data_IF_452233189303
#
_entry.id   IF_452233189303
#
_cell.length_a   1.000
_cell.length_b   1.000
_cell.length_c   1.000
_cell.angle_alpha   90.00
_cell.angle_beta   90.00
_cell.angle_gamma   90.00
#
_symmetry.space_group_name_H-M   'P 1'
#
loop_
_entity.id
_entity.type
_entity.pdbx_description
1 polymer ?
#
# COMPACT_ATOMS: atom_id res chain seq x y z
N UNK A 1 -53.52 35.85 21.50
CA UNK A 1 -54.03 34.70 20.14
C UNK A 1 -53.22 34.85 19.02
N UNK A 2 -53.42 36.28 18.47
CA UNK A 2 -52.70 36.18 16.60
C UNK A 2 -51.01 36.09 16.60
N UNK A 3 -50.38 36.44 17.99
CA UNK A 3 -48.95 36.40 17.70
C UNK A 3 -48.53 34.74 18.39
N UNK A 4 -48.90 33.85 18.47
CA UNK A 4 -48.85 32.57 19.11
C UNK A 4 -48.90 31.70 17.58
N UNK A 5 -50.05 32.08 16.77
CA UNK A 5 -50.25 31.39 15.58
C UNK A 5 -49.15 31.78 14.91
N UNK A 6 -48.67 33.03 14.46
CA UNK A 6 -47.84 33.52 13.56
C UNK A 6 -46.15 32.61 13.92
N UNK A 7 -45.96 32.56 15.44
CA UNK A 7 -44.61 32.02 15.50
C UNK A 7 -44.88 30.15 14.96
N UNK A 8 -46.03 29.69 15.19
CA UNK A 8 -45.66 28.45 14.92
C UNK A 8 -45.84 28.03 13.45
N UNK A 9 -46.22 28.78 12.55
CA UNK A 9 -46.18 28.80 11.28
C UNK A 9 -44.77 29.22 10.79
N UNK A 10 -43.83 30.32 11.46
CA UNK A 10 -42.68 30.02 11.08
C UNK A 10 -41.70 28.69 11.23
N UNK A 11 -42.11 27.58 12.34
CA UNK A 11 -41.52 26.40 12.82
C UNK A 11 -41.68 25.52 11.99
N UNK A 12 -42.48 25.33 11.34
CA UNK A 12 -43.20 24.50 10.10
C UNK A 12 -42.05 24.50 8.79
N UNK A 13 -41.88 26.23 8.40
CA UNK A 13 -41.09 26.46 7.53
C UNK A 13 -39.58 25.62 7.26
N UNK A 14 -39.31 25.81 8.21
CA UNK A 14 -38.07 25.01 8.86
C UNK A 14 -37.55 24.24 8.71
N UNK A 15 -38.45 23.53 9.46
CA UNK A 15 -38.30 21.44 9.16
C UNK A 15 -38.80 21.05 7.91
N UNK A 16 -39.25 21.47 6.75
CA UNK A 16 -39.24 20.96 5.45
C UNK A 16 -38.08 21.25 4.95
N UNK A 17 -37.11 22.36 5.52
CA UNK A 17 -35.97 22.82 4.51
C UNK A 17 -34.36 21.91 5.22
N UNK A 18 -34.78 21.25 6.32
CA UNK A 18 -33.60 20.36 7.05
C UNK A 18 -33.74 19.11 6.07
N UNK A 19 -34.74 18.50 5.66
CA UNK A 19 -35.23 17.32 5.02
C UNK A 19 -35.31 17.06 3.80
N UNK A 20 -34.98 18.44 2.68
CA UNK A 20 -34.75 18.73 1.30
C UNK A 20 -33.16 18.25 1.63
N UNK A 21 -32.73 18.94 2.12
CA UNK A 21 -31.40 18.95 2.33
C UNK A 21 -30.65 17.43 2.90
N UNK A 22 -31.07 17.16 3.30
CA UNK A 22 -30.50 15.72 3.65
C UNK A 22 -31.02 14.81 2.41
N UNK A 23 -31.88 14.69 2.01
CA UNK A 23 -32.37 13.92 0.56
C UNK A 23 -31.05 14.23 -0.36
N UNK A 24 -30.96 15.52 -0.47
CA UNK A 24 -30.02 16.19 -1.49
C UNK A 24 -28.34 15.67 -1.08
N UNK A 25 -28.09 15.16 0.86
CA UNK A 25 -27.24 15.45 0.97
C UNK A 25 -26.53 13.89 0.61
N UNK A 26 -27.64 12.58 1.03
CA UNK A 26 -27.68 11.00 0.89
C UNK A 26 -27.33 10.76 -0.64
N UNK A 27 -27.99 11.60 -1.57
CA UNK A 27 -28.20 11.22 -3.10
C UNK A 27 -26.46 11.49 -3.50
N UNK A 28 -26.01 12.68 -2.75
CA UNK A 28 -24.52 13.01 -3.25
C UNK A 28 -23.66 12.18 -3.19
N UNK A 29 -24.22 11.10 -1.65
CA UNK A 29 -23.14 10.53 -0.81
C UNK A 29 -23.40 8.78 -1.60
N UNK A 30 -24.64 8.48 -2.16
CA UNK A 30 -24.80 7.47 -2.91
C UNK A 30 -24.55 7.36 -4.34
N UNK A 31 -24.09 8.47 -5.03
CA UNK A 31 -23.07 9.42 -6.13
C UNK A 31 -21.56 9.14 -5.99
N UNK A 32 -21.12 9.25 -5.15
CA UNK A 32 -19.69 9.22 -4.77
C UNK A 32 -18.97 7.42 -4.45
N UNK A 33 -19.86 7.25 -3.64
CA UNK A 33 -19.78 6.10 -3.52
C UNK A 33 -19.67 4.78 -4.55
N UNK A 34 -21.01 5.53 -5.22
CA UNK A 34 -20.50 4.93 -7.06
C UNK A 34 -19.56 5.06 -7.93
N UNK A 35 -19.70 6.32 -7.44
CA UNK A 35 -17.87 6.67 -8.42
C UNK A 35 -17.07 5.95 -8.17
N UNK A 36 -16.63 6.15 -6.62
CA UNK A 36 -15.55 5.41 -6.21
C UNK A 36 -15.36 3.72 -6.50
N UNK A 37 -16.89 3.24 -6.35
CA UNK A 37 -16.67 1.66 -6.69
C UNK A 37 -16.53 1.53 -8.38
N UNK A 38 -16.49 2.10 -9.22
CA UNK A 38 -16.35 1.97 -10.70
C UNK A 38 -14.77 2.66 -10.98
N UNK A 39 -13.85 3.64 -9.76
CA UNK A 39 -12.66 3.81 -10.16
C UNK A 39 -11.72 2.48 -9.81
N UNK A 40 -11.04 2.98 -10.94
CA UNK A 40 -9.59 1.57 -11.37
C UNK A 40 -9.17 1.47 -9.51
N UNK A 41 -9.19 0.25 -9.17
CA UNK A 41 -8.21 -0.45 -8.13
C UNK A 41 -7.20 -1.29 -8.81
N UNK A 42 -5.35 -1.21 -8.22
CA UNK A 42 -4.89 -1.82 -8.51
C UNK A 42 -5.16 -3.33 -8.53
N UNK A 43 -4.98 -4.48 -9.22
CA UNK A 43 -5.14 -5.59 -8.43
C UNK A 43 -3.74 -6.21 -7.76
N UNK A 44 -4.16 -7.01 -6.60
CA UNK A 44 -3.42 -7.57 -5.98
C UNK A 44 -1.82 -8.10 -6.71
N UNK A 45 -1.75 -8.45 -8.24
CA UNK A 45 -0.59 -8.89 -9.05
C UNK A 45 0.08 -7.88 -9.58
N UNK A 46 -0.71 -6.61 -9.86
CA UNK A 46 -0.08 -5.71 -9.89
C UNK A 46 1.48 -4.83 -9.04
N UNK A 47 0.80 -4.89 -7.84
CA UNK A 47 1.23 -4.61 -6.50
C UNK A 47 2.48 -5.60 -6.53
N UNK A 48 2.38 -6.58 -6.52
CA UNK A 48 3.28 -7.75 -6.63
C UNK A 48 4.80 -7.53 -7.64
N UNK A 49 4.09 -7.07 -8.63
CA UNK A 49 4.93 -6.52 -9.71
C UNK A 49 5.86 -5.62 -8.90
N UNK A 50 5.23 -4.62 -8.65
CA UNK A 50 6.36 -3.60 -8.61
C UNK A 50 6.84 -3.73 -7.61
N UNK A 51 6.42 -4.46 -6.51
CA UNK A 51 7.42 -5.11 -5.27
C UNK A 51 8.57 -5.83 -5.85
N UNK A 52 8.07 -6.89 -6.82
CA UNK A 52 9.36 -7.49 -7.22
C UNK A 52 10.54 -6.62 -7.91
N UNK A 53 10.28 -5.67 -8.74
CA UNK A 53 10.82 -4.91 -9.22
C UNK A 53 11.58 -3.61 -8.05
N UNK A 54 11.25 -3.12 -6.78
CA UNK A 54 11.85 -2.58 -6.26
C UNK A 54 12.47 -3.51 -5.44
N UNK A 55 12.04 -4.63 -5.42
CA UNK A 55 13.02 -5.75 -4.56
C UNK A 55 14.42 -6.22 -4.50
N UNK A 56 14.32 -6.28 -6.57
CA UNK A 56 15.56 -6.34 -7.33
C UNK A 56 16.70 -4.99 -7.00
N UNK A 57 15.65 -3.55 -7.43
CA UNK A 57 16.58 -2.35 -7.28
C UNK A 57 17.00 -2.31 -6.03
N UNK A 58 16.27 -2.80 -4.92
CA UNK A 58 17.21 -2.51 -3.71
C UNK A 58 18.54 -3.30 -3.15
N UNK A 59 18.29 -4.74 -3.92
CA UNK A 59 19.53 -5.81 -3.79
C UNK A 59 21.09 -4.58 -4.30
N UNK A 60 20.55 -4.25 -5.49
CA UNK A 60 22.07 -3.56 -6.05
C UNK A 60 22.18 -1.97 -5.80
N UNK A 61 21.12 -1.67 -5.38
CA UNK A 61 21.50 -0.06 -4.60
C UNK A 61 22.39 -0.52 -3.01
N UNK A 62 21.76 -1.55 -2.53
CA UNK A 62 22.59 -1.89 -1.00
C UNK A 62 24.29 -2.76 -1.16
N UNK A 63 24.12 -3.75 -1.81
CA UNK A 63 25.69 -4.11 -2.70
C UNK A 63 26.34 -2.93 -2.92
N UNK A 64 25.83 -1.94 -3.41
CA UNK A 64 26.83 -1.08 -3.66
C UNK A 64 26.93 0.46 -3.01
N UNK A 65 26.29 0.23 -1.92
CA UNK A 65 26.61 1.12 -1.07
C UNK A 65 25.82 2.75 -0.82
N UNK A 66 24.71 2.36 -1.97
CA UNK A 66 23.60 3.48 -2.53
C UNK A 66 22.69 3.66 -1.32
N UNK A 67 23.10 4.17 -0.08
CA UNK A 67 21.98 3.91 0.86
C UNK A 67 21.00 4.91 0.94
N UNK A 68 20.87 5.59 0.14
CA UNK A 68 19.74 6.39 -0.15
C UNK A 68 18.75 6.22 -1.01
N UNK A 69 19.17 5.73 -2.17
CA UNK A 69 18.51 4.54 -2.97
C UNK A 69 18.05 3.05 -2.57
N UNK A 70 18.75 2.90 -1.76
CA UNK A 70 18.10 1.71 -0.93
C UNK A 70 17.06 1.58 -0.10
N UNK A 71 16.99 3.20 0.54
CA UNK A 71 16.28 3.72 1.63
C UNK A 71 15.12 4.13 0.60
N UNK A 72 14.67 4.37 -0.61
CA UNK A 72 13.88 4.99 -1.46
C UNK A 72 13.19 3.41 -1.88
N UNK A 73 13.63 2.48 -1.96
CA UNK A 73 13.55 1.29 -2.90
C UNK A 73 12.63 0.22 -1.89
N UNK A 74 13.20 0.51 -0.63
CA UNK A 74 12.68 -0.36 0.89
C UNK A 74 11.59 0.52 1.29
N UNK A 75 11.51 1.57 0.87
CA UNK A 75 10.20 2.18 1.54
C UNK A 75 8.69 2.64 0.42
N UNK A 76 9.46 2.01 -0.92
CA UNK A 76 8.62 1.59 -2.25
C UNK A 76 7.30 0.43 -1.70
N UNK A 77 8.67 -0.91 -1.13
CA UNK A 77 7.79 -1.82 -0.94
C UNK A 77 6.95 -1.53 0.44
N UNK A 78 6.96 -0.98 1.03
CA UNK A 78 6.27 -0.80 2.42
C UNK A 78 5.07 -0.28 2.30
N UNK A 79 5.57 1.13 1.08
CA UNK A 79 4.20 1.81 0.59
C UNK A 79 3.23 0.86 0.04
N UNK A 80 3.53 0.15 -0.78
CA UNK A 80 3.14 -1.24 -1.82
C UNK A 80 2.13 -1.84 -0.52
N UNK A 81 2.91 -2.53 0.50
CA UNK A 81 2.21 -3.56 1.42
C UNK A 81 1.03 -3.05 1.95
N UNK A 82 1.42 -1.55 2.18
CA UNK A 82 0.23 -0.57 2.96
C UNK A 82 -0.59 -0.72 2.12
N UNK A 83 -0.52 0.06 0.97
CA UNK A 83 -1.46 -0.26 -0.16
C UNK A 83 -2.42 -1.32 -0.39
N UNK A 84 -1.28 -2.68 -0.45
CA UNK A 84 -2.56 -4.07 -0.40
C UNK A 84 -3.28 -3.99 0.62
N UNK A 85 -2.99 -3.80 1.74
CA UNK A 85 -3.80 -3.79 2.93
C UNK A 85 -4.78 -3.27 2.74
N UNK A 86 -4.96 -1.54 2.51
CA UNK A 86 -6.09 -0.87 1.87
C UNK A 86 -7.04 -1.26 1.00
N UNK A 87 -6.48 -2.01 -0.10
CA UNK A 87 -7.72 -2.19 -1.38
C UNK A 87 -8.23 -2.90 -1.61
N UNK A 88 -7.02 -4.00 -1.16
CA UNK A 88 -7.10 -5.97 -1.45
C UNK A 88 -7.30 -6.53 -0.40
N UNK A 89 -8.55 -5.38 0.37
CA UNK A 89 -9.14 -6.31 2.08
C UNK A 89 -10.13 -7.57 1.17
N UNK A 90 -10.37 -7.72 0.46
CA UNK A 90 -11.27 -9.17 -0.01
C UNK A 90 -10.56 -10.44 -0.09
N UNK A 91 -9.50 -10.28 -0.32
CA UNK A 91 -8.34 -11.16 -0.64
C UNK A 91 -7.76 -12.12 0.07
N UNK A 92 -7.48 -13.46 0.14
CA UNK A 92 -7.33 -14.58 1.60
C UNK A 92 -5.87 -13.86 1.71
N UNK A 93 -5.08 -13.79 0.42
CA UNK A 93 -3.58 -13.87 0.68
C UNK A 93 -3.44 -12.75 2.33
N UNK A 94 -4.40 -11.44 2.34
CA UNK A 94 -3.89 -10.27 3.15
C UNK A 94 -3.81 -10.66 4.30
N UNK A 95 -4.79 -11.98 5.01
CA UNK A 95 -3.83 -12.73 6.37
C UNK A 95 -2.49 -13.25 6.49
N UNK A 96 -1.63 -13.23 5.54
CA UNK A 96 -0.66 -13.77 5.63
C UNK A 96 0.60 -13.07 5.12
N UNK A 97 -0.01 -11.30 4.87
CA UNK A 97 1.06 -10.30 4.26
C UNK A 97 1.97 -10.03 5.62
N UNK A 98 1.33 -10.01 6.95
CA UNK A 98 2.09 -9.54 8.14
C UNK A 98 3.36 -10.55 8.47
N UNK A 99 3.56 -11.26 7.81
CA UNK A 99 4.74 -12.30 7.38
C UNK A 99 6.22 -11.25 7.18
N UNK A 100 5.42 -10.14 6.06
CA UNK A 100 6.49 -9.37 5.37
C UNK A 100 7.33 -8.26 6.46
N UNK A 101 6.40 -7.99 7.47
CA UNK A 101 6.97 -6.89 8.42
C UNK A 101 8.45 -6.63 8.87
N UNK A 102 8.60 -7.78 9.88
CA UNK A 102 9.81 -8.20 10.47
C UNK A 102 10.89 -7.74 9.88
N UNK A 103 10.96 -8.62 8.04
CA UNK A 103 11.85 -8.91 7.37
C UNK A 103 12.03 -7.62 7.24
N UNK A 104 11.07 -6.63 6.55
CA UNK A 104 11.05 -4.90 5.89
C UNK A 104 11.72 -4.31 6.98
N UNK A 105 11.48 -4.00 8.20
CA UNK A 105 11.95 -3.82 9.48
C UNK A 105 13.24 -3.50 9.44
N UNK A 106 14.25 -5.21 9.68
CA UNK A 106 15.04 -5.27 9.43
C UNK A 106 16.08 -4.87 8.14
N UNK A 107 15.31 -4.78 7.14
CA UNK A 107 16.11 -4.12 5.73
C UNK A 107 16.56 -2.70 6.10
N UNK A 108 15.47 -2.45 6.42
CA UNK A 108 15.18 -0.62 6.42
C UNK A 108 16.43 -0.30 7.69
N UNK A 109 16.17 -1.31 8.64
CA UNK A 109 17.68 -1.20 10.09
C UNK A 109 18.99 -1.24 9.53
N UNK A 110 19.32 -2.43 8.64
CA UNK A 110 20.55 -2.26 8.04
C UNK A 110 21.12 -1.37 7.19
N UNK A 111 19.74 -1.11 6.41
CA UNK A 111 20.27 0.46 5.40
C UNK A 111 20.57 1.75 6.17
N UNK A 112 19.90 1.93 7.21
CA UNK A 112 19.97 3.17 8.48
C UNK A 112 21.04 3.09 8.67
N UNK A 113 21.92 1.59 9.28
CA UNK A 113 23.11 1.26 10.08
C UNK A 113 24.34 1.35 8.96
N UNK A 114 24.14 1.30 7.67
CA UNK A 114 25.11 1.65 6.07
C UNK A 114 26.03 0.16 6.25
N UNK A 115 25.27 -0.70 6.57
CA UNK A 115 25.98 -2.33 6.90
C UNK A 115 25.45 -3.51 6.17
N UNK A 116 26.55 -3.04 5.15
CA UNK A 116 26.41 -4.31 3.60
C UNK A 116 26.27 -6.05 4.52
N UNK A 117 27.05 -5.97 5.46
CA UNK A 117 27.05 -7.05 6.18
C UNK A 117 25.31 -7.91 6.49
N UNK A 118 25.18 -6.72 6.97
CA UNK A 118 23.14 -6.77 8.15
C UNK A 118 22.99 -6.64 7.02
N UNK A 119 22.45 -5.83 5.75
CA UNK A 119 21.99 -5.73 4.28
C UNK A 119 21.77 -6.96 4.24
N UNK A 120 22.39 -7.39 3.58
CA UNK A 120 22.45 -9.03 2.61
C UNK A 120 22.06 -9.80 3.94
N UNK A 121 21.95 -10.42 4.77
CA UNK A 121 21.16 -11.46 5.88
C UNK A 121 20.21 -10.53 5.99
N UNK A 122 19.55 -9.49 5.82
CA UNK A 122 18.34 -8.90 5.89
C UNK A 122 17.35 -9.49 5.01
N UNK A 123 18.13 -8.74 3.53
CA UNK A 123 17.79 -9.18 2.07
C UNK A 123 17.30 -10.68 1.69
N UNK A 124 18.48 -11.20 2.55
CA UNK A 124 17.82 -13.27 2.34
C UNK A 124 16.82 -13.38 2.90
N UNK A 125 16.74 -12.78 4.24
CA UNK A 125 15.71 -13.01 5.44
C UNK A 125 14.00 -12.35 4.31
N UNK A 126 14.37 -11.52 3.75
CA UNK A 126 13.01 -10.46 3.43
C UNK A 126 12.73 -11.15 1.72
N UNK A 127 13.50 -11.77 1.19
CA UNK A 127 13.16 -12.74 -0.03
C UNK A 127 12.91 -14.18 0.41
N UNK A 128 13.64 -15.21 1.14
CA UNK A 128 12.82 -16.25 1.67
C UNK A 128 11.43 -16.23 2.51
N UNK A 129 10.98 -14.85 3.03
CA UNK A 129 9.76 -14.58 3.85
C UNK A 129 8.23 -14.01 2.31
N UNK A 130 9.39 -13.76 1.53
CA UNK A 130 8.59 -13.35 0.23
C UNK A 130 8.02 -14.84 -0.29
N UNK A 131 8.89 -15.99 -0.29
CA UNK A 131 8.80 -17.09 -0.82
C UNK A 131 7.37 -18.29 -0.05
N UNK A 132 7.98 -17.99 1.33
CA UNK A 132 7.02 -18.54 2.00
C UNK A 132 5.61 -18.30 2.15
N UNK A 133 5.63 -16.51 2.26
CA UNK A 133 3.91 -15.91 1.92
C UNK A 133 3.39 -16.72 0.72
N UNK A 134 4.35 -16.99 -0.78
CA UNK A 134 3.72 -17.42 -1.74
C UNK A 134 3.39 -18.97 -1.62
N UNK A 135 4.34 -19.99 -0.93
CA UNK A 135 3.55 -21.04 -0.32
C UNK A 135 2.44 -20.56 0.32
N UNK A 136 2.66 -20.59 1.37
CA UNK A 136 1.06 -20.19 2.55
C UNK A 136 -0.05 -19.78 1.71
N UNK A 137 -0.21 -18.92 0.31
CA UNK A 137 -1.19 -18.75 -0.25
C UNK A 137 -1.35 -19.02 -1.41
N UNK A 138 -0.70 -20.19 -2.10
CA UNK A 138 -1.34 -21.11 -2.97
C UNK A 138 -0.45 -20.67 -4.54
N UNK A 139 0.31 -19.81 -4.13
CA UNK A 139 1.38 -18.94 -4.96
C UNK A 139 2.98 -19.84 -5.53
N UNK A 140 3.13 -20.46 -4.64
CA UNK A 140 4.55 -21.52 -4.98
C UNK A 140 5.00 -21.81 -5.84
N UNK A 141 4.77 -22.00 -7.16
CA UNK A 141 5.39 -21.67 -8.61
C UNK A 141 5.78 -20.18 -8.48
N UNK A 142 5.30 -19.16 -7.76
CA UNK A 142 6.03 -17.94 -8.29
C UNK A 142 7.47 -17.74 -7.63
N UNK A 143 8.16 -18.25 -7.63
CA UNK A 143 9.23 -18.19 -6.46
C UNK A 143 10.67 -16.68 -7.14
N UNK A 144 10.95 -16.25 -5.89
CA UNK A 144 11.74 -15.39 -5.76
C UNK A 144 12.77 -15.21 -5.48
N UNK A 145 13.97 -14.64 -6.19
CA UNK A 145 15.33 -14.85 -5.52
C UNK A 145 15.98 -14.03 -5.40
N UNK A 146 16.87 -13.68 -4.97
CA UNK A 146 18.17 -13.02 -5.20
C UNK A 146 18.69 -12.67 -6.87
N UNK A 147 18.50 -11.26 -7.05
CA UNK A 147 18.42 -11.34 -8.30
C UNK A 147 19.96 -10.88 -8.85
N UNK A 148 19.96 -11.53 -10.06
CA UNK A 148 21.82 -12.11 -10.48
C UNK A 148 21.94 -10.30 -11.53
N UNK A 149 21.15 -9.87 -12.15
CA UNK A 149 21.31 -8.55 -12.78
C UNK A 149 20.54 -7.11 -12.63
N UNK A 150 20.39 -6.26 -12.80
CA UNK A 150 19.67 -5.28 -11.91
C UNK A 150 18.47 -5.24 -13.17
N UNK A 151 17.27 -4.95 -12.47
CA UNK A 151 15.86 -5.12 -13.23
C UNK A 151 15.30 -4.26 -14.48
N UNK A 152 16.53 -3.10 -14.46
CA UNK A 152 16.66 -2.01 -15.65
C UNK A 152 17.76 -1.67 -16.32
N UNK A 153 17.96 -1.56 -17.08
CA UNK A 153 19.55 -0.62 -17.84
C UNK A 153 19.73 0.37 -17.51
N UNK A 154 18.63 1.02 -17.95
CA UNK A 154 18.62 2.91 -17.91
C UNK A 154 18.82 3.30 -16.39
N UNK A 155 19.34 2.49 -15.27
CA UNK A 155 19.42 3.15 -13.92
C UNK A 155 20.84 2.69 -13.42
N UNK A 156 22.19 3.82 -12.76
CA UNK A 156 22.77 3.29 -12.14
C UNK A 156 22.24 3.12 -10.55
N UNK A 157 23.46 1.97 -10.00
CA UNK A 157 23.49 1.76 -8.68
C UNK A 157 24.55 2.22 -7.52
N UNK A 158 25.22 2.51 -8.45
CA UNK A 158 26.65 2.70 -7.50
C UNK A 158 26.33 4.48 -7.26
N UNK A 159 26.86 4.97 -6.24
CA UNK A 159 27.10 6.51 -5.92
C UNK A 159 28.35 6.78 -6.73
N UNK A 160 27.16 8.00 -7.09
CA UNK A 160 27.79 9.12 -7.64
C UNK A 160 28.54 10.37 -6.50
#
# INVERSE_FOLDING_TARGET
>A
MKIVFSCLLCVTLIACNSKANDKALTSRMDSLEQKLSRSYKPGLGEFMFNIQVHHAKLWFAGQNQNWKLADFEIHEIMEAIDAIQQFNTDRPEIKSLRMINVPLDSVNAAIQQKSVASFKSSFTLLTNTCNNCHQATEHGFNQIKIPDSPPVSNQTFTVQ
#
